data_IF_900507498317
#
_entry.id   IF_900507498317
#
_cell.length_a   1.000
_cell.length_b   1.000
_cell.length_c   1.000
_cell.angle_alpha   90.00
_cell.angle_beta   90.00
_cell.angle_gamma   90.00
#
_symmetry.space_group_name_H-M   'P 1'
#
loop_
_entity.id
_entity.type
_entity.pdbx_description
1 polymer ?
#
# COMPACT_ATOMS: atom_id res chain seq x y z
N UNK A 1 -4.22 -23.45 11.48
CA UNK A 1 -5.39 -21.95 10.26
C UNK A 1 -3.92 -21.40 10.62
N UNK A 2 -3.92 -19.96 9.92
CA UNK A 2 -2.80 -19.10 9.65
C UNK A 2 -3.09 -17.84 10.41
N UNK A 3 -1.91 -17.51 11.78
CA UNK A 3 -2.39 -16.44 12.11
C UNK A 3 -1.50 -15.39 11.34
N UNK A 4 -1.13 -15.14 9.78
CA UNK A 4 -0.43 -13.84 9.68
C UNK A 4 -1.54 -13.52 8.85
N UNK A 5 -0.79 -11.81 8.99
CA UNK A 5 -1.79 -10.82 8.67
C UNK A 5 -1.04 -10.01 7.13
N UNK A 6 -1.59 -9.55 6.12
CA UNK A 6 -0.81 -8.86 5.38
C UNK A 6 -1.63 -7.68 5.25
N UNK A 7 -0.67 -6.53 5.04
CA UNK A 7 -1.34 -5.72 4.99
C UNK A 7 -0.82 -5.02 3.48
N UNK A 8 -1.21 -4.45 3.10
CA UNK A 8 -0.88 -4.13 1.14
C UNK A 8 -1.12 -2.43 1.22
N UNK A 9 -1.15 -2.21 0.06
CA UNK A 9 -1.27 -1.19 -1.02
C UNK A 9 -0.60 -0.72 -2.21
N UNK A 10 -1.16 0.73 -2.78
CA UNK A 10 -0.51 0.92 -4.00
C UNK A 10 1.14 0.97 -3.59
N UNK A 11 2.11 1.69 -4.39
CA UNK A 11 3.39 1.91 -4.16
C UNK A 11 3.32 3.27 -3.86
N UNK A 12 4.07 3.15 -2.85
CA UNK A 12 4.50 4.90 -2.01
C UNK A 12 3.35 5.15 -1.09
N UNK A 13 2.14 4.27 -0.59
CA UNK A 13 0.96 4.14 -0.15
C UNK A 13 1.33 4.49 1.75
N UNK A 14 2.72 4.37 2.12
CA UNK A 14 3.09 4.15 3.25
C UNK A 14 3.11 2.53 4.18
N UNK A 15 3.72 2.14 3.04
CA UNK A 15 3.74 0.50 3.55
C UNK A 15 4.83 0.33 4.18
N UNK A 16 6.22 1.08 4.07
CA UNK A 16 7.57 1.17 4.73
C UNK A 16 7.40 1.72 6.02
N UNK A 17 6.32 2.75 6.37
CA UNK A 17 5.95 3.39 8.02
C UNK A 17 5.11 2.13 8.60
N UNK A 18 4.29 1.83 8.08
CA UNK A 18 3.37 0.76 8.48
C UNK A 18 4.32 -1.10 8.98
N UNK A 19 5.40 -1.31 8.45
CA UNK A 19 6.38 -2.16 8.70
C UNK A 19 7.02 -1.84 9.47
N UNK A 20 7.21 -0.37 9.81
CA UNK A 20 8.57 -0.10 11.12
C UNK A 20 7.78 0.39 11.99
N UNK A 21 6.67 1.14 12.10
CA UNK A 21 5.72 0.89 13.58
C UNK A 21 4.95 -0.60 13.75
N UNK A 22 4.79 -1.57 13.11
CA UNK A 22 4.65 -2.69 13.81
C UNK A 22 5.63 -3.78 14.45
N UNK A 23 7.05 -3.01 13.45
CA UNK A 23 8.44 -3.44 14.03
C UNK A 23 8.38 -3.39 15.80
N UNK A 24 7.73 -1.55 16.05
CA UNK A 24 8.23 -1.10 17.55
C UNK A 24 7.19 -1.87 18.20
N UNK A 25 6.25 -2.78 17.76
CA UNK A 25 5.34 -3.30 18.61
C UNK A 25 5.76 -4.85 19.09
N UNK A 26 7.19 -4.95 18.25
CA UNK A 26 7.58 -6.40 18.36
C UNK A 26 6.79 -7.58 17.69
N UNK A 27 6.49 -6.50 16.46
CA UNK A 27 5.62 -7.77 15.17
C UNK A 27 6.16 -7.42 13.78
N UNK A 28 6.66 -8.92 13.99
CA UNK A 28 7.87 -9.11 12.63
C UNK A 28 6.87 -9.27 11.43
N UNK A 29 6.77 -8.64 10.92
CA UNK A 29 6.06 -8.10 9.49
C UNK A 29 7.19 -7.26 8.51
N UNK A 30 7.77 -7.97 7.51
CA UNK A 30 8.89 -7.08 7.03
C UNK A 30 8.22 -6.34 5.77
N UNK A 31 8.99 -5.52 5.61
CA UNK A 31 8.18 -4.93 4.03
C UNK A 31 9.35 -5.33 2.44
N UNK A 32 8.64 -5.70 2.19
CA UNK A 32 8.62 -6.17 0.38
C UNK A 32 9.73 -7.22 0.51
N UNK A 33 10.18 -8.42 1.25
CA UNK A 33 11.11 -9.17 0.89
C UNK A 33 10.55 -10.68 1.13
N UNK A 34 9.67 -10.77 1.80
CA UNK A 34 9.22 -12.61 2.42
C UNK A 34 7.77 -12.10 3.62
N UNK A 35 7.67 -13.42 3.80
CA UNK A 35 6.90 -13.37 4.82
C UNK A 35 7.16 -14.05 5.99
N UNK A 36 6.91 -13.14 6.49
CA UNK A 36 7.66 -13.23 8.27
C UNK A 36 6.55 -14.04 8.96
N UNK A 37 7.02 -13.86 10.48
CA UNK A 37 6.17 -15.09 10.79
C UNK A 37 4.73 -14.35 11.66
N UNK A 38 4.63 -13.16 11.79
CA UNK A 38 3.20 -12.51 11.72
C UNK A 38 2.98 -11.83 10.24
N UNK A 39 3.24 -12.32 9.45
CA UNK A 39 2.95 -11.91 8.23
C UNK A 39 3.54 -10.95 7.02
N UNK A 40 3.28 -10.03 6.61
CA UNK A 40 4.08 -9.08 5.42
C UNK A 40 3.23 -7.85 5.17
N UNK A 41 4.33 -6.80 5.18
CA UNK A 41 3.78 -5.19 4.41
C UNK A 41 4.41 -4.74 3.16
N UNK A 42 3.75 -5.24 2.33
CA UNK A 42 4.07 -4.76 0.58
C UNK A 42 2.84 -4.48 -0.20
N UNK A 43 3.57 -3.38 -1.22
CA UNK A 43 2.83 -3.01 -2.19
C UNK A 43 2.70 -4.00 -3.30
N UNK A 44 4.15 -4.92 -3.38
CA UNK A 44 4.03 -5.76 -4.55
C UNK A 44 2.98 -7.24 -4.22
N UNK A 45 1.54 -7.13 -4.74
CA UNK A 45 0.93 -8.34 -4.23
C UNK A 45 0.38 -9.44 -5.33
N UNK A 46 0.51 -8.63 -6.06
CA UNK A 46 0.46 -9.61 -7.38
C UNK A 46 1.62 -10.32 -8.26
N UNK A 47 1.48 -11.43 -8.47
CA UNK A 47 2.47 -11.83 -9.34
C UNK A 47 2.72 -11.47 -10.65
N UNK A 48 4.09 -11.05 -10.81
CA UNK A 48 4.14 -10.77 -12.23
C UNK A 48 4.99 -12.26 -12.91
N UNK A 49 4.16 -12.43 -14.08
CA UNK A 49 4.39 -13.88 -15.17
C UNK A 49 6.02 -13.28 -15.80
N UNK A 50 6.82 -12.39 -15.98
CA UNK A 50 7.90 -12.12 -16.45
C UNK A 50 8.56 -11.30 -14.93
N UNK A 51 8.45 -11.30 -13.98
CA UNK A 51 9.15 -11.42 -12.66
C UNK A 51 8.56 -11.82 -11.29
N UNK A 52 8.42 -12.85 -11.31
CA UNK A 52 7.75 -13.76 -10.35
C UNK A 52 8.41 -13.85 -8.88
N UNK A 53 8.99 -12.96 -8.87
CA UNK A 53 10.25 -13.10 -7.45
C UNK A 53 10.49 -11.75 -7.22
N UNK A 54 10.30 -10.54 -7.69
CA UNK A 54 10.47 -9.03 -7.71
C UNK A 54 10.44 -8.34 -6.28
N UNK A 55 9.31 -8.50 -5.49
CA UNK A 55 9.28 -8.57 -4.41
C UNK A 55 9.20 -9.69 -3.18
N UNK A 56 8.69 -10.69 -3.37
CA UNK A 56 8.64 -11.98 -2.59
C UNK A 56 8.96 -13.03 -3.54
N UNK A 57 9.35 -13.92 -2.70
CA UNK A 57 9.29 -15.40 -2.93
C UNK A 57 8.06 -15.99 -2.83
N UNK A 58 7.17 -15.79 -2.34
CA UNK A 58 6.10 -16.22 -1.77
C UNK A 58 4.94 -15.83 -2.82
N UNK A 59 3.79 -16.39 -3.51
CA UNK A 59 2.85 -15.97 -4.50
C UNK A 59 2.03 -15.55 -3.25
N UNK A 60 1.73 -14.24 -2.89
CA UNK A 60 0.71 -13.63 -1.95
C UNK A 60 -0.54 -13.80 -2.37
N UNK A 61 -0.85 -13.81 -3.59
CA UNK A 61 -2.32 -14.14 -4.02
C UNK A 61 -2.66 -15.63 -3.32
N UNK A 62 -2.00 -16.22 -3.33
CA UNK A 62 -1.81 -17.95 -2.98
C UNK A 62 -1.74 -18.17 -1.26
N UNK A 63 -1.37 -17.42 -0.58
CA UNK A 63 -0.93 -17.50 0.51
C UNK A 63 -2.47 -16.74 1.57
N UNK A 64 -2.02 -18.13 2.19
CA UNK A 64 -3.67 -17.92 3.47
C UNK A 64 -2.97 -16.63 4.35
N UNK A 65 -3.54 -16.06 4.74
CA UNK A 65 -4.03 -14.81 5.55
C UNK A 65 -4.87 -14.84 6.51
N UNK A 66 -5.08 -14.78 7.80
CA UNK A 66 -5.65 -14.25 8.44
C UNK A 66 -6.73 -13.13 8.47
N UNK A 67 -5.79 -12.29 8.23
CA UNK A 67 -6.75 -11.01 7.55
C UNK A 67 -5.90 -10.16 6.62
N UNK A 68 -6.68 -10.01 5.68
CA UNK A 68 -6.16 -8.81 4.56
C UNK A 68 -6.60 -7.34 4.89
N UNK A 69 -5.38 -6.42 4.54
CA UNK A 69 -5.50 -5.23 4.91
C UNK A 69 -5.47 -4.19 3.69
N UNK A 70 -5.85 -3.38 3.02
CA UNK A 70 -5.81 -2.30 1.90
C UNK A 70 -5.41 -0.49 2.58
N UNK A 71 -4.19 -0.72 2.47
CA UNK A 71 -3.93 0.78 3.14
C UNK A 71 -4.03 2.02 1.95
N UNK A 72 -4.42 2.50 2.03
CA UNK A 72 -4.98 3.73 0.95
C UNK A 72 -4.27 5.04 1.77
N UNK A 73 -3.43 5.52 0.58
CA UNK A 73 -2.79 7.19 0.68
C UNK A 73 -3.71 8.35 0.32
N UNK A 74 -3.76 9.55 0.44
CA UNK A 74 -4.43 10.64 -0.27
C UNK A 74 -4.07 10.68 -1.59
N UNK A 75 -4.51 10.62 -2.67
CA UNK A 75 -4.36 10.41 -3.78
C UNK A 75 -2.95 11.18 -4.19
N UNK A 76 -3.68 12.79 -4.01
CA UNK A 76 -2.21 13.95 -3.76
C UNK A 76 -0.87 13.27 -3.90
N UNK A 77 -0.41 13.08 -2.05
CA UNK A 77 0.63 12.61 -1.85
C UNK A 77 0.92 11.37 -2.51
N UNK A 78 0.63 10.44 -2.80
CA UNK A 78 0.81 9.28 -3.60
C UNK A 78 0.91 9.01 -4.81
N UNK A 79 0.55 9.90 -5.56
CA UNK A 79 0.66 10.15 -7.21
C UNK A 79 1.93 11.24 -7.29
N UNK A 80 2.30 12.13 -6.36
CA UNK A 80 3.54 13.15 -6.40
C UNK A 80 4.42 12.13 -5.67
N UNK A 81 4.27 11.67 -5.06
CA UNK A 81 4.99 10.53 -4.83
C UNK A 81 5.71 9.56 -5.78
N UNK A 82 4.85 9.08 -6.59
CA UNK A 82 5.09 8.11 -7.28
C UNK A 82 5.99 8.66 -8.52
N UNK A 83 5.68 10.37 -9.18
CA UNK A 83 6.58 10.59 -9.98
C UNK A 83 7.82 11.05 -9.85
N UNK A 84 8.48 11.01 -8.31
CA UNK A 84 9.85 10.62 -8.37
C UNK A 84 10.36 9.19 -8.41
N UNK A 85 9.70 8.07 -8.41
CA UNK A 85 10.09 6.70 -8.47
C UNK A 85 10.28 6.31 -10.00
N UNK A 86 11.40 5.30 -10.06
CA UNK A 86 11.99 5.03 -11.42
C UNK A 86 11.59 4.25 -12.54
N UNK A 87 11.05 3.03 -11.97
CA UNK A 87 10.13 1.65 -12.82
C UNK A 87 8.64 1.93 -12.84
N UNK A 88 8.24 1.52 -13.96
CA UNK A 88 6.61 1.48 -14.30
C UNK A 88 6.24 0.07 -14.78
N UNK A 89 7.79 -0.87 -15.34
CA UNK A 89 7.94 -2.14 -15.67
C UNK A 89 6.93 -3.16 -15.23
N UNK A 90 6.85 -2.87 -13.56
CA UNK A 90 6.07 -4.16 -12.86
C UNK A 90 4.76 -3.81 -12.87
N UNK A 91 4.51 -2.94 -12.24
CA UNK A 91 2.74 -2.26 -12.39
C UNK A 91 2.37 -2.13 -13.48
N UNK A 92 3.24 -1.76 -15.08
CA UNK A 92 2.35 -2.03 -16.34
C UNK A 92 2.41 -4.37 -16.66
N UNK A 93 3.12 -4.82 -16.38
CA UNK A 93 3.19 -6.21 -16.46
C UNK A 93 1.37 -7.08 -15.77
N UNK A 94 1.39 -5.92 -14.76
CA UNK A 94 -0.09 -6.05 -13.91
C UNK A 94 -1.32 -5.54 -14.71
N UNK A 95 -1.11 -4.45 -14.78
CA UNK A 95 -2.12 -3.35 -15.53
C UNK A 95 -1.58 -3.13 -17.20
N UNK A 96 -2.36 -3.44 -18.38
CA UNK A 96 -1.73 -3.27 -19.15
C UNK A 96 -2.05 -1.83 -19.93
N UNK A 97 -2.90 -1.18 -19.16
CA UNK A 97 -3.45 -0.16 -19.57
C UNK A 97 -2.25 1.46 -19.35
N UNK A 98 -1.67 0.80 -18.67
CA UNK A 98 -0.22 1.80 -18.59
C UNK A 98 0.54 1.66 -19.30
N UNK A 99 0.77 0.95 -20.29
CA UNK A 99 2.05 0.82 -21.39
C UNK A 99 1.00 1.81 -22.50
N UNK A 100 0.22 2.17 -22.79
CA UNK A 100 -0.24 3.16 -23.92
C UNK A 100 0.40 4.68 -23.34
N UNK A 101 0.39 5.19 -21.91
CA UNK A 101 0.20 6.01 -21.14
C UNK A 101 1.72 6.71 -21.00
N UNK A 102 1.69 7.82 -22.27
CA UNK A 102 3.29 8.78 -22.34
C UNK A 102 3.55 9.73 -21.09
N UNK A 103 2.73 10.25 -20.65
CA UNK A 103 3.24 11.14 -19.43
C UNK A 103 3.01 10.15 -18.32
N UNK A 104 4.14 10.84 -17.11
CA UNK A 104 4.37 10.04 -15.70
C UNK A 104 3.27 10.56 -15.07
N UNK A 105 2.57 11.86 -15.21
CA UNK A 105 1.43 11.90 -14.34
C UNK A 105 -0.21 11.69 -14.34
N UNK A 106 -0.25 11.05 -15.58
CA UNK A 106 -0.72 10.14 -16.16
C UNK A 106 -0.80 8.54 -15.73
N UNK A 107 0.12 8.17 -15.96
CA UNK A 107 0.88 7.05 -15.78
C UNK A 107 0.54 6.64 -13.77
N UNK A 108 1.35 7.57 -13.23
CA UNK A 108 0.56 7.55 -11.69
C UNK A 108 -0.36 7.65 -11.31
N UNK A 109 -1.53 8.49 -11.60
CA UNK A 109 -3.05 8.79 -11.72
C UNK A 109 -3.38 7.31 -11.74
N UNK A 110 -3.57 6.41 -13.13
CA UNK A 110 -3.89 5.49 -13.76
C UNK A 110 -3.78 4.67 -12.67
N UNK A 111 -2.46 4.65 -12.40
CA UNK A 111 -2.17 2.88 -11.63
C UNK A 111 -2.05 3.66 -9.96
N UNK A 112 -2.48 4.54 -9.36
CA UNK A 112 -3.40 4.92 -8.29
C UNK A 112 -4.75 4.31 -8.44
N UNK A 113 -5.56 4.78 -9.00
CA UNK A 113 -6.71 4.19 -9.21
C UNK A 113 -7.31 2.38 -9.22
N UNK A 114 -6.67 2.25 -10.59
CA UNK A 114 -6.48 0.41 -11.44
C UNK A 114 -5.89 -0.20 -9.99
N UNK A 115 -4.79 -0.05 -9.70
CA UNK A 115 -3.92 -0.46 -8.17
C UNK A 115 -5.01 -0.90 -7.21
N UNK A 116 -4.95 0.58 -6.55
CA UNK A 116 -6.09 -0.03 -5.62
C UNK A 116 -7.32 -0.76 -5.43
N UNK A 117 -8.41 -0.03 -6.76
CA UNK A 117 -9.17 -0.92 -6.80
C UNK A 117 -9.39 -2.48 -7.60
N UNK A 118 -8.22 -3.17 -7.82
CA UNK A 118 -7.31 -3.96 -8.32
C UNK A 118 -7.66 -5.00 -6.69
N UNK A 119 -6.81 -4.37 -5.83
CA UNK A 119 -6.17 -4.62 -4.74
C UNK A 119 -7.54 -4.90 -3.95
N UNK A 120 -8.35 -4.22 -3.73
CA UNK A 120 -9.94 -3.97 -3.36
C UNK A 120 -10.70 -5.22 -3.09
N UNK A 121 -10.46 -6.02 -4.29
CA UNK A 121 -10.97 -7.67 -4.50
C UNK A 121 -10.45 -8.37 -3.70
N UNK A 122 -9.54 -8.11 -3.11
CA UNK A 122 -8.77 -9.26 -2.49
C UNK A 122 -8.59 -9.22 -0.96
N UNK A 123 -9.00 -8.21 -0.53
CA UNK A 123 -8.43 -7.46 0.85
C UNK A 123 -9.90 -7.86 1.82
N UNK A 124 -10.03 -7.74 3.14
CA UNK A 124 -11.18 -7.96 3.84
C UNK A 124 -11.35 -6.81 4.58
N UNK A 125 -10.47 -5.39 4.74
CA UNK A 125 -10.69 -4.45 5.01
C UNK A 125 -9.60 -3.33 4.36
N UNK A 126 -10.30 -2.28 4.31
CA UNK A 126 -9.31 -1.33 3.67
C UNK A 126 -9.25 0.30 4.88
N UNK A 127 -8.34 0.90 4.86
CA UNK A 127 -8.34 2.04 5.80
C UNK A 127 -7.23 3.13 5.02
N UNK A 128 -7.18 4.64 5.41
CA UNK A 128 -6.58 5.03 5.03
C UNK A 128 -5.34 5.40 6.00
N UNK A 129 -4.35 5.55 5.57
CA UNK A 129 -2.75 5.77 6.29
C UNK A 129 -3.03 6.59 7.26
N UNK A 130 -3.93 7.73 7.20
CA UNK A 130 -3.94 8.58 8.64
C UNK A 130 -5.03 7.81 9.76
N UNK A 131 -5.55 6.90 9.54
CA UNK A 131 -5.94 5.68 10.10
C UNK A 131 -5.54 4.93 10.96
N UNK A 132 -4.14 4.95 10.54
CA UNK A 132 -3.44 3.61 10.81
C UNK A 132 -3.18 3.40 12.47
N UNK A 133 -3.12 3.86 13.58
CA UNK A 133 -3.18 3.89 15.01
C UNK A 133 -4.26 3.22 14.99
N UNK A 134 -5.12 3.07 14.24
CA UNK A 134 -6.74 1.98 14.95
C UNK A 134 -6.26 0.94 14.09
N UNK A 135 -5.67 0.30 13.15
CA UNK A 135 -5.27 -0.43 12.54
C UNK A 135 -4.21 -1.09 13.39
N UNK A 136 -2.94 -0.87 13.48
CA UNK A 136 -2.13 -1.01 14.14
C UNK A 136 -2.44 -1.63 15.60
N UNK A 137 -3.25 -1.14 16.35
CA UNK A 137 -4.06 -1.34 17.85
C UNK A 137 -5.07 -2.78 17.34
N UNK A 138 -5.61 -2.89 16.59
CA UNK A 138 -5.95 -4.01 16.09
C UNK A 138 -4.94 -5.15 15.96
N UNK A 139 -4.12 -4.86 14.91
CA UNK A 139 -2.89 -5.95 15.23
C UNK A 139 -2.14 -6.36 15.99
N UNK A 140 -2.15 -5.37 17.05
CA UNK A 140 -1.43 -5.44 18.26
C UNK A 140 -2.24 -6.50 19.37
N UNK A 141 -3.65 -6.17 19.24
CA UNK A 141 -4.95 -7.18 20.23
C UNK A 141 -4.54 -8.60 19.60
N UNK A 142 -5.02 -8.90 17.98
CA UNK A 142 -4.68 -9.97 17.34
C UNK A 142 -3.45 -10.96 17.66
N UNK A 143 -2.32 -10.31 17.96
CA UNK A 143 -0.85 -11.21 18.25
C UNK A 143 -0.87 -11.26 20.04
N UNK A 144 -1.36 -10.43 21.13
CA UNK A 144 -1.09 -10.24 21.88
C UNK A 144 -0.39 -9.64 22.23
N UNK A 145 0.29 -8.22 21.56
CA UNK A 145 1.43 -7.46 21.92
C UNK A 145 0.92 -6.15 22.58
N UNK A 146 1.69 -5.66 23.11
CA UNK A 146 1.12 -4.07 23.86
C UNK A 146 0.60 -3.44 22.50
N UNK A 147 -0.05 -2.80 23.03
CA UNK A 147 -0.91 -1.13 22.34
C UNK A 147 0.25 -0.53 22.47
N UNK A 148 0.34 0.13 21.98
CA UNK A 148 1.13 2.02 21.85
C UNK A 148 0.02 2.58 22.23
N UNK A 149 0.50 3.79 23.50
CA UNK A 149 -0.03 5.06 23.63
C UNK A 149 -0.38 5.97 22.33
N UNK A 150 -1.25 6.64 22.27
CA UNK A 150 -1.42 7.55 21.11
C UNK A 150 -0.04 8.74 21.41
N UNK A 151 0.76 9.23 22.40
CA UNK A 151 1.53 10.09 22.41
C UNK A 151 2.80 8.68 21.55
N UNK A 152 3.03 7.38 21.93
CA UNK A 152 3.71 6.77 21.22
C UNK A 152 3.95 6.48 20.18
N UNK A 153 2.47 6.54 19.54
CA UNK A 153 1.98 6.55 18.11
C UNK A 153 2.90 7.73 17.03
N UNK A 154 2.15 9.27 17.92
CA UNK A 154 2.85 10.45 17.22
C UNK A 154 4.11 10.59 17.05
N UNK A 155 4.78 10.20 18.32
CA UNK A 155 6.15 10.11 18.19
C UNK A 155 7.08 9.40 16.90
N UNK A 156 6.56 8.16 16.37
CA UNK A 156 6.84 7.25 15.31
C UNK A 156 6.71 8.20 14.18
N UNK A 157 5.28 8.87 13.99
CA UNK A 157 5.08 9.34 12.81
C UNK A 157 5.80 11.19 12.68
N UNK A 158 5.77 11.33 13.66
CA UNK A 158 7.10 12.67 13.11
C UNK A 158 8.89 12.06 13.05
N UNK A 159 9.01 11.10 13.03
CA UNK A 159 10.31 10.66 12.46
C UNK A 159 10.46 10.72 11.38
N UNK A 160 10.17 11.06 10.53
CA UNK A 160 9.92 11.75 8.73
C UNK A 160 10.29 10.48 8.00
N UNK A 161 10.26 8.85 8.07
CA UNK A 161 10.19 8.47 7.05
C UNK A 161 10.01 8.36 6.18
N UNK A 162 10.99 8.55 5.19
CA UNK A 162 10.91 8.64 3.70
C UNK A 162 10.39 9.98 3.58
N UNK A 163 10.42 10.71 3.55
CA UNK A 163 9.72 12.45 3.93
C UNK A 163 10.70 13.37 2.63
N UNK A 164 10.23 13.11 1.18
CA UNK A 164 10.89 14.04 -0.03
C UNK A 164 10.00 15.32 -0.30
N UNK A 165 10.78 15.94 -1.23
CA UNK A 165 9.90 17.39 -1.59
C UNK A 165 9.51 16.26 -3.16
N UNK A 166 7.84 16.40 -3.06
CA UNK A 166 7.89 15.87 -4.70
C UNK A 166 6.45 17.12 -5.30
N UNK A 167 6.80 17.20 -6.58
CA UNK A 167 6.45 17.85 -7.08
C UNK A 167 4.51 18.30 -6.93
N UNK A 168 3.73 18.98 -7.20
CA UNK A 168 2.60 19.51 -6.91
C UNK A 168 2.05 19.08 -8.64
N UNK A 169 0.86 17.68 -8.25
CA UNK A 169 0.00 16.87 -9.32
C UNK A 169 -0.85 17.43 -9.41
N UNK A 170 -2.14 18.32 -10.11
CA UNK A 170 -2.96 18.59 -10.89
C UNK A 170 -4.04 17.45 -11.07
N UNK A 171 -3.50 16.13 -9.92
CA UNK A 171 -4.03 14.76 -10.48
C UNK A 171 -5.63 14.57 -10.82
N UNK A 172 -6.75 15.66 -10.52
CA UNK A 172 -8.02 15.25 -10.61
C UNK A 172 -8.19 15.86 -12.14
N UNK A 173 -7.60 16.73 -12.54
CA UNK A 173 -7.60 16.70 -14.14
C UNK A 173 -7.19 15.44 -15.06
N UNK A 174 -6.29 14.75 -14.47
CA UNK A 174 -5.93 13.61 -15.18
C UNK A 174 -6.98 12.59 -14.69
N UNK A 175 -7.45 12.24 -14.10
CA UNK A 175 -8.63 10.82 -14.45
C UNK A 175 -9.24 11.27 -15.26
N UNK A 176 -8.90 9.98 -15.89
CA UNK A 176 -9.72 9.55 -17.45
C UNK A 176 -11.24 8.92 -17.09
N UNK A 177 -12.29 9.65 -18.20
CA UNK A 177 -13.55 9.84 -17.46
C UNK A 177 -14.27 8.47 -17.61
N UNK A 178 -13.53 7.59 -17.64
CA UNK A 178 -13.89 5.72 -18.26
C UNK A 178 -13.48 5.19 -16.45
N UNK A 179 -12.23 6.18 -15.70
CA UNK A 179 -12.02 5.84 -14.04
C UNK A 179 -13.11 6.63 -13.24
N UNK A 180 -13.58 7.96 -13.61
CA UNK A 180 -14.02 8.74 -12.45
C UNK A 180 -14.99 7.92 -11.51
N UNK A 181 -15.79 6.89 -11.78
CA UNK A 181 -16.06 6.08 -10.50
C UNK A 181 -15.47 5.39 -9.65
N UNK A 182 -14.66 5.04 -10.12
CA UNK A 182 -13.57 4.36 -9.38
C UNK A 182 -12.76 5.12 -8.35
N UNK A 183 -11.94 6.31 -9.07
CA UNK A 183 -11.48 7.19 -8.29
C UNK A 183 -12.07 7.82 -7.24
N UNK A 184 -13.39 8.10 -7.50
CA UNK A 184 -14.67 8.76 -6.35
C UNK A 184 -14.65 7.52 -5.43
N UNK A 185 -15.07 6.44 -5.63
CA UNK A 185 -14.87 5.43 -4.49
C UNK A 185 -13.52 5.57 -3.70
N UNK A 186 -13.12 5.15 -4.33
CA UNK A 186 -11.45 5.18 -3.41
C UNK A 186 -11.13 6.51 -2.92
N UNK A 187 -11.35 7.59 -3.00
CA UNK A 187 -11.94 8.90 -2.40
C UNK A 187 -12.61 8.63 -1.24
N UNK A 188 -13.86 7.93 -1.71
CA UNK A 188 -14.84 8.08 -0.55
C UNK A 188 -14.71 7.36 0.82
N UNK A 189 -13.20 6.40 0.25
CA UNK A 189 -12.62 5.58 1.50
C UNK A 189 -11.49 6.36 2.60
N UNK A 190 -11.20 7.39 1.95
CA UNK A 190 -10.05 8.18 3.05
C UNK A 190 -11.17 9.19 4.14
#
# INVERSE_FOLDING_TARGET
MTNKILITGCARSGTKFSSYALHHCSIHMPHERYVGQQGIVTWGFFSSPKRPSFFCSDRLEETPFAKKYLQIRNPQDCISSLMTNGTWDYPADILPELKGLRKREEQATVYWILWNTKLLKHVDESYNLNSFEKILNQICKHFSMPILTHESYQRLVQQKINTRNHPEVDHEKLVPKTLQYEYDRLRGLL
#
